data_IF_120667866849
#
_entry.id   IF_120667866849
#
_cell.length_a   1.000
_cell.length_b   1.000
_cell.length_c   1.000
_cell.angle_alpha   90.00
_cell.angle_beta   90.00
_cell.angle_gamma   90.00
#
_symmetry.space_group_name_H-M   'P 1'
#
loop_
_entity.id
_entity.type
_entity.pdbx_description
1 polymer ?
#
# COMPACT_ATOMS: atom_id res chain seq x y z
N UNK A 1 -6.73 47.63 -52.82
CA UNK A 1 -6.27 46.23 -51.99
C UNK A 1 -6.80 46.28 -50.99
N UNK A 2 -7.84 45.67 -50.07
CA UNK A 2 -8.18 45.93 -48.72
C UNK A 2 -7.44 45.45 -47.79
N UNK A 3 -6.52 45.67 -46.85
CA UNK A 3 -5.89 45.20 -46.09
C UNK A 3 -6.64 44.49 -45.06
N UNK A 4 -6.81 42.90 -44.86
CA UNK A 4 -6.88 42.01 -44.19
C UNK A 4 -6.71 42.58 -42.66
N UNK A 5 -7.69 42.18 -41.66
CA UNK A 5 -7.56 42.28 -40.37
C UNK A 5 -6.35 41.21 -39.89
N UNK A 6 -5.55 41.06 -39.44
CA UNK A 6 -4.16 40.70 -38.70
C UNK A 6 -5.20 39.90 -38.02
N UNK A 7 -5.70 38.05 -38.48
CA UNK A 7 -5.97 36.94 -37.10
C UNK A 7 -5.42 37.33 -35.80
N UNK A 8 -6.22 38.05 -34.62
CA UNK A 8 -5.84 37.84 -33.50
C UNK A 8 -5.42 36.47 -32.93
N UNK A 9 -3.90 36.74 -32.27
CA UNK A 9 -3.28 35.42 -32.40
C UNK A 9 -3.99 34.91 -30.67
N UNK A 10 -4.71 33.58 -30.91
CA UNK A 10 -5.34 33.51 -29.34
C UNK A 10 -4.61 34.15 -28.22
N UNK A 11 -5.42 34.61 -27.44
CA UNK A 11 -4.60 34.74 -26.30
C UNK A 11 -4.51 33.82 -25.68
N UNK A 12 -2.92 33.11 -25.13
CA UNK A 12 -3.27 32.03 -23.74
C UNK A 12 -3.85 32.14 -22.87
N UNK A 13 -4.46 31.24 -22.43
CA UNK A 13 -5.50 31.10 -21.55
C UNK A 13 -4.28 31.80 -20.15
N UNK A 14 -4.88 32.79 -20.00
CA UNK A 14 -4.50 33.45 -18.65
C UNK A 14 -4.77 31.89 -17.35
N UNK A 15 -3.46 32.66 -16.46
CA UNK A 15 -3.47 31.47 -15.79
C UNK A 15 -4.51 32.34 -14.50
N UNK A 16 -5.71 31.03 -14.81
CA UNK A 16 -6.85 31.07 -13.66
C UNK A 16 -6.73 30.73 -12.16
N UNK A 17 -6.74 31.79 -11.54
CA UNK A 17 -5.76 32.02 -10.01
C UNK A 17 -7.03 30.86 -9.29
N UNK A 18 -8.06 30.89 -9.47
CA UNK A 18 -8.76 29.98 -9.12
C UNK A 18 -8.80 28.48 -9.43
N UNK A 19 -8.76 28.19 -10.57
CA UNK A 19 -8.47 26.89 -11.08
C UNK A 19 -7.18 26.54 -10.67
N UNK A 20 -6.08 27.42 -10.38
CA UNK A 20 -4.44 26.73 -9.67
C UNK A 20 -4.74 27.08 -8.26
N UNK A 21 -5.80 27.35 -7.66
CA UNK A 21 -5.72 27.17 -6.26
C UNK A 21 -6.45 25.72 -5.79
N UNK A 22 -7.68 25.65 -7.02
CA UNK A 22 -8.46 24.25 -6.83
C UNK A 22 -7.64 23.17 -7.08
N UNK A 23 -6.73 23.02 -7.76
CA UNK A 23 -5.54 22.03 -8.31
C UNK A 23 -4.46 21.63 -6.97
N UNK A 24 -4.21 22.85 -6.69
CA UNK A 24 -3.21 22.90 -5.83
C UNK A 24 -4.32 22.33 -4.67
N UNK A 25 -4.86 22.76 -4.14
CA UNK A 25 -5.56 22.02 -2.72
C UNK A 25 -6.27 20.84 -3.46
N UNK A 26 -6.42 20.10 -4.63
CA UNK A 26 -6.73 18.47 -4.89
C UNK A 26 -5.25 17.53 -4.66
N UNK A 27 -4.32 18.27 -5.40
CA UNK A 27 -3.13 17.88 -5.16
C UNK A 27 -2.65 17.62 -3.84
N UNK A 28 -2.64 18.38 -2.95
CA UNK A 28 -1.77 18.43 -1.89
C UNK A 28 -2.59 17.60 -0.99
N UNK A 29 -3.96 17.99 -0.82
CA UNK A 29 -4.72 16.66 -0.13
C UNK A 29 -4.68 15.35 -0.57
N UNK A 30 -4.69 14.63 -1.81
CA UNK A 30 -3.97 13.27 -1.97
C UNK A 30 -2.63 13.29 -1.75
N UNK A 31 -1.70 14.14 -1.42
CA UNK A 31 -0.34 13.82 -0.90
C UNK A 31 -0.42 13.41 0.43
N UNK A 32 -1.60 13.60 1.32
CA UNK A 32 -1.84 13.89 2.75
C UNK A 32 -0.74 14.12 3.39
N UNK A 33 -0.43 15.34 3.16
CA UNK A 33 1.18 15.54 3.85
C UNK A 33 1.41 16.84 4.03
N UNK A 34 1.82 17.52 5.32
CA UNK A 34 1.58 19.13 5.41
C UNK A 34 3.00 20.11 5.24
N UNK A 35 4.33 18.86 5.05
CA UNK A 35 5.17 19.20 4.59
C UNK A 35 5.98 18.34 2.98
N UNK A 36 7.13 18.96 2.22
CA UNK A 36 7.76 18.36 1.44
C UNK A 36 8.87 18.74 0.97
N UNK A 37 9.12 17.95 0.30
CA UNK A 37 11.13 18.23 0.35
C UNK A 37 11.07 18.39 -1.06
N UNK A 38 11.35 20.32 -1.70
CA UNK A 38 11.27 20.59 -2.71
C UNK A 38 12.99 21.34 -3.13
N UNK A 39 12.69 22.07 -4.32
CA UNK A 39 14.02 22.44 -4.69
C UNK A 39 13.66 23.52 -5.90
N UNK A 40 14.43 24.46 -6.09
CA UNK A 40 14.33 25.63 -7.35
C UNK A 40 14.89 25.35 -8.64
N UNK A 41 15.45 24.51 -8.61
CA UNK A 41 16.19 23.74 -9.63
C UNK A 41 16.38 22.16 -9.48
N UNK A 42 16.84 21.84 -10.40
CA UNK A 42 17.06 20.29 -10.89
C UNK A 42 18.10 19.32 -9.85
N UNK A 43 19.15 20.41 -9.78
CA UNK A 43 20.51 20.15 -9.25
C UNK A 43 20.77 21.00 -7.81
N UNK A 44 20.03 21.76 -7.37
CA UNK A 44 19.55 22.41 -6.08
C UNK A 44 19.50 20.93 -5.10
N UNK A 45 20.13 21.91 -3.64
CA UNK A 45 19.58 20.74 -2.63
C UNK A 45 17.91 21.27 -2.53
N UNK A 46 17.50 19.78 -2.01
CA UNK A 46 15.96 19.96 -1.66
C UNK A 46 16.25 20.52 -0.06
N UNK A 47 15.12 21.17 0.46
CA UNK A 47 14.78 21.74 1.17
C UNK A 47 13.50 21.53 1.79
N UNK A 48 13.29 21.29 3.17
CA UNK A 48 11.53 21.13 3.55
C UNK A 48 11.02 22.26 3.27
N UNK A 49 10.01 22.00 3.14
CA UNK A 49 8.80 23.25 2.81
C UNK A 49 7.35 23.01 3.07
N UNK A 50 6.69 23.77 3.55
CA UNK A 50 5.44 23.71 3.76
C UNK A 50 4.66 23.46 2.57
N UNK A 51 3.38 22.51 2.17
CA UNK A 51 2.45 22.57 1.98
C UNK A 51 2.03 23.92 0.95
N UNK A 52 1.99 24.86 1.79
CA UNK A 52 1.63 26.06 1.67
C UNK A 52 2.66 26.96 0.57
N UNK A 53 3.90 26.41 1.06
CA UNK A 53 5.06 26.95 0.14
C UNK A 53 5.81 26.80 -0.81
N UNK A 54 4.87 25.49 -1.48
CA UNK A 54 4.89 24.18 -2.27
C UNK A 54 5.35 24.90 -3.67
N UNK A 55 4.41 25.67 -3.94
CA UNK A 55 4.00 26.53 -5.33
C UNK A 55 5.20 27.43 -5.76
N UNK A 56 6.45 27.64 -4.60
CA UNK A 56 7.20 29.10 -4.94
C UNK A 56 8.43 27.40 -5.60
N UNK A 57 8.57 26.54 -5.91
CA UNK A 57 9.86 25.50 -5.99
C UNK A 57 9.36 24.55 -7.73
N UNK A 58 10.27 24.91 -7.85
CA UNK A 58 9.91 23.99 -9.89
C UNK A 58 9.64 22.79 -9.32
N UNK A 59 10.66 21.80 -8.35
CA UNK A 59 10.86 20.84 -8.17
C UNK A 59 10.33 19.80 -6.96
N UNK A 60 9.66 18.75 -6.43
CA UNK A 60 9.41 18.47 -5.10
C UNK A 60 10.05 17.25 -5.25
N UNK A 61 10.45 16.35 -4.33
CA UNK A 61 10.62 14.72 -3.78
C UNK A 61 8.84 14.18 -3.34
N UNK A 62 8.67 13.47 -4.19
CA UNK A 62 7.81 12.38 -3.47
C UNK A 62 8.04 11.55 -2.48
N UNK A 63 7.24 11.42 -1.32
CA UNK A 63 7.37 11.14 -0.04
C UNK A 63 7.74 9.12 -0.96
N UNK A 64 9.24 9.50 0.20
CA UNK A 64 9.39 7.48 0.57
C UNK A 64 8.96 6.49 1.31
N UNK A 65 7.59 7.21 1.48
CA UNK A 65 6.89 6.24 2.63
C UNK A 65 5.10 5.97 2.49
N UNK A 66 5.13 6.81 1.18
CA UNK A 66 3.74 6.66 0.65
C UNK A 66 3.42 7.15 -0.81
N UNK A 67 3.52 6.51 -1.52
CA UNK A 67 3.26 6.23 -3.12
C UNK A 67 1.58 7.00 -3.50
N UNK A 68 1.77 7.92 -3.41
CA UNK A 68 0.73 8.88 -3.56
C UNK A 68 0.53 9.21 -5.27
N UNK A 69 1.21 9.25 -6.03
CA UNK A 69 1.52 9.58 -7.70
C UNK A 69 2.61 8.38 -8.47
N UNK A 70 2.12 8.41 -9.61
CA UNK A 70 2.82 7.73 -10.34
C UNK A 70 3.21 9.00 -11.41
N UNK A 71 4.68 8.89 -11.41
CA UNK A 71 5.24 10.14 -12.42
C UNK A 71 6.00 9.32 -13.88
N UNK A 72 5.97 9.88 -15.05
CA UNK A 72 6.49 9.37 -16.18
C UNK A 72 6.90 10.68 -16.92
N UNK A 73 8.18 10.71 -16.98
CA UNK A 73 9.12 11.58 -17.93
C UNK A 73 8.79 11.28 -19.12
N UNK A 74 9.22 12.15 -20.14
CA UNK A 74 8.57 11.54 -21.76
C UNK A 74 9.39 12.80 -22.60
N UNK A 75 10.87 12.87 -22.89
CA UNK A 75 11.16 13.65 -22.96
C UNK A 75 11.68 13.56 -24.66
N UNK A 76 10.51 13.99 -25.62
CA UNK A 76 10.48 14.40 -26.73
C UNK A 76 9.47 15.64 -26.88
N UNK A 77 9.69 16.30 -28.38
CA UNK A 77 8.66 17.70 -28.47
C UNK A 77 7.51 17.40 -28.54
N UNK A 78 7.10 16.49 -28.58
CA UNK A 78 5.48 15.76 -29.19
C UNK A 78 5.04 15.06 -28.25
N UNK A 79 5.34 14.89 -26.20
CA UNK A 79 5.09 14.37 -25.81
C UNK A 79 3.60 14.58 -25.35
N UNK A 80 3.00 15.83 -25.11
CA UNK A 80 1.90 16.12 -24.80
C UNK A 80 0.55 15.41 -25.83
N UNK A 81 0.95 15.43 -27.10
CA UNK A 81 0.34 15.13 -28.05
C UNK A 81 -0.10 13.75 -27.88
N UNK A 82 1.60 12.68 -27.65
CA UNK A 82 1.41 11.44 -27.66
C UNK A 82 0.95 11.21 -26.31
N UNK A 83 1.16 11.60 -25.26
CA UNK A 83 -0.08 11.50 -23.93
C UNK A 83 -1.47 11.38 -24.37
N UNK A 84 -1.76 12.09 -24.96
CA UNK A 84 -3.39 12.55 -25.03
C UNK A 84 -3.52 11.59 -26.15
N UNK A 85 -3.23 10.90 -27.12
CA UNK A 85 -3.48 10.23 -28.16
C UNK A 85 -3.62 8.81 -28.05
N UNK A 86 -2.21 8.12 -27.19
CA UNK A 86 -1.68 6.48 -26.60
C UNK A 86 -2.72 6.85 -25.55
N UNK A 87 -2.81 7.46 -24.09
CA UNK A 87 -3.46 6.78 -23.32
C UNK A 87 -4.81 7.42 -23.10
N UNK A 88 -5.72 6.17 -23.19
CA UNK A 88 -7.23 6.37 -23.74
C UNK A 88 -7.86 7.42 -22.09
N UNK A 89 -9.22 8.33 -22.53
CA UNK A 89 -9.71 9.16 -21.73
C UNK A 89 -10.37 8.68 -20.54
N UNK A 90 -10.15 7.43 -19.68
CA UNK A 90 -11.06 7.30 -18.98
C UNK A 90 -9.77 7.07 -18.12
N UNK A 91 -8.46 6.86 -18.10
CA UNK A 91 -7.01 6.22 -17.57
C UNK A 91 -5.71 7.98 -17.78
N UNK A 92 -6.74 9.52 -17.79
CA UNK A 92 -5.53 10.18 -18.71
C UNK A 92 -4.73 10.98 -17.07
N UNK A 93 -3.50 11.24 -17.66
CA UNK A 93 -2.61 11.66 -16.58
C UNK A 93 -3.81 13.16 -15.75
N UNK A 94 -3.73 13.11 -14.25
CA UNK A 94 -3.96 13.92 -13.21
C UNK A 94 -4.03 15.34 -13.73
N UNK A 95 -2.19 15.09 -14.15
CA UNK A 95 -1.99 16.81 -14.70
C UNK A 95 -0.39 16.28 -15.75
N UNK A 96 -0.20 16.89 -16.71
CA UNK A 96 1.01 17.26 -17.63
C UNK A 96 1.87 18.44 -16.80
N UNK A 97 2.64 18.17 -16.82
CA UNK A 97 3.77 19.90 -16.67
C UNK A 97 4.74 19.66 -18.20
N UNK A 98 4.25 20.61 -18.66
CA UNK A 98 5.06 20.73 -20.38
C UNK A 98 6.71 21.10 -19.74
N UNK A 99 7.44 20.83 -20.86
CA UNK A 99 8.62 21.49 -20.34
C UNK A 99 9.25 21.56 -22.19
N UNK A 100 10.44 22.66 -22.07
CA UNK A 100 10.99 22.74 -23.35
C UNK A 100 11.89 21.53 -24.11
N UNK A 101 12.15 20.64 -23.46
CA UNK A 101 11.95 19.10 -24.28
C UNK A 101 11.24 18.03 -24.24
N UNK A 102 10.38 18.01 -23.63
CA UNK A 102 9.16 17.20 -23.52
C UNK A 102 7.95 17.39 -22.56
N UNK A 103 7.57 16.27 -21.89
CA UNK A 103 6.69 16.39 -20.78
C UNK A 103 6.73 15.87 -19.91
N UNK A 104 6.24 15.89 -18.65
CA UNK A 104 6.19 15.04 -17.55
C UNK A 104 4.97 14.59 -16.78
N UNK A 105 4.25 13.44 -17.19
CA UNK A 105 2.65 12.95 -16.41
C UNK A 105 2.84 12.63 -15.31
N UNK A 106 1.58 12.69 -14.18
CA UNK A 106 1.43 11.66 -13.47
C UNK A 106 -0.08 11.93 -13.17
N UNK A 107 -0.42 10.45 -12.78
CA UNK A 107 -1.17 9.75 -12.14
C UNK A 107 -1.46 9.92 -10.43
N UNK A 108 -2.59 10.54 -9.90
CA UNK A 108 -2.42 10.94 -8.24
C UNK A 108 -3.45 9.20 -8.27
N UNK A 109 -2.72 8.41 -7.45
CA UNK A 109 -3.39 7.34 -7.09
C UNK A 109 -3.76 7.04 -5.44
N UNK A 110 -4.70 6.20 -5.50
CA UNK A 110 -4.64 5.44 -3.75
C UNK A 110 -3.50 5.48 -3.47
N UNK A 111 -2.86 5.95 -2.02
CA UNK A 111 -1.91 5.84 -1.59
C UNK A 111 -1.41 4.61 -1.26
N UNK A 112 -0.21 4.02 -1.61
CA UNK A 112 0.50 2.92 -1.36
C UNK A 112 1.85 3.18 -0.50
N UNK A 113 1.39 2.40 0.49
CA UNK A 113 2.49 2.22 1.86
C UNK A 113 3.92 1.75 1.32
N UNK A 114 4.90 2.47 1.00
CA UNK A 114 6.26 2.24 1.29
C UNK A 114 7.09 2.39 2.28
N UNK A 115 6.89 1.89 3.27
CA UNK A 115 7.41 1.47 4.79
C UNK A 115 8.55 0.30 4.29
N UNK A 116 9.38 0.29 4.92
CA UNK A 116 10.59 -0.89 4.83
C UNK A 116 9.60 -2.48 5.59
N UNK A 117 8.30 -2.01 6.42
CA UNK A 117 7.77 -3.14 6.56
C UNK A 117 6.29 -3.02 6.08
N UNK A 118 5.95 -2.37 4.90
CA UNK A 118 4.75 -2.59 3.93
C UNK A 118 4.83 -4.00 3.20
N UNK A 119 3.35 -4.12 2.80
CA UNK A 119 3.55 -5.50 2.50
C UNK A 119 4.05 -5.32 0.53
N UNK A 120 4.85 -6.16 0.27
CA UNK A 120 5.37 -6.09 -0.91
C UNK A 120 4.57 -6.13 -2.38
N UNK A 121 3.44 -6.64 -2.11
CA UNK A 121 2.55 -7.01 -3.06
C UNK A 121 1.97 -5.83 -3.43
N UNK A 122 1.25 -4.94 -2.91
CA UNK A 122 0.60 -3.34 -3.46
C UNK A 122 2.04 -2.58 -3.72
N UNK A 123 2.90 -2.60 -3.79
CA UNK A 123 4.34 -2.01 -4.21
C UNK A 123 4.47 -2.39 -5.50
N UNK A 124 4.87 -3.77 -5.82
CA UNK A 124 5.04 -4.22 -6.95
C UNK A 124 3.90 -4.28 -8.20
N UNK A 125 2.34 -4.21 -7.53
CA UNK A 125 1.08 -4.48 -8.10
C UNK A 125 1.40 -2.35 -9.04
N UNK A 126 1.83 -1.64 -7.49
CA UNK A 126 2.24 0.04 -8.34
C UNK A 126 3.10 0.16 -9.34
N UNK A 127 4.25 -0.31 -9.10
CA UNK A 127 5.52 0.10 -10.15
C UNK A 127 5.11 -0.86 -11.14
N UNK A 128 4.41 -2.24 -11.39
CA UNK A 128 3.84 -2.89 -12.28
C UNK A 128 3.12 -1.58 -13.35
N UNK A 129 2.37 -1.31 -12.75
CA UNK A 129 1.38 -0.15 -13.47
C UNK A 129 2.23 0.82 -14.36
N UNK A 130 2.74 1.20 -13.21
CA UNK A 130 3.66 2.51 -13.33
C UNK A 130 4.81 2.26 -14.65
N UNK A 131 5.00 0.87 -14.94
CA UNK A 131 6.06 0.17 -15.97
C UNK A 131 5.21 0.23 -16.84
N UNK A 132 4.01 -0.22 -17.15
CA UNK A 132 3.23 -0.17 -18.19
C UNK A 132 3.02 1.13 -18.77
N UNK A 133 2.78 2.05 -17.49
CA UNK A 133 2.40 3.38 -18.54
C UNK A 133 3.96 3.99 -18.72
N UNK A 134 4.88 3.81 -18.40
CA UNK A 134 5.96 4.34 -18.75
C UNK A 134 6.36 3.43 -20.37
N UNK A 135 5.97 2.42 -20.31
CA UNK A 135 6.21 1.68 -21.64
C UNK A 135 5.27 2.07 -22.74
N UNK A 136 4.10 2.44 -22.25
CA UNK A 136 2.99 2.71 -23.45
C UNK A 136 3.65 4.39 -23.80
N UNK A 137 4.05 4.98 -22.93
CA UNK A 137 4.80 6.19 -23.34
C UNK A 137 5.96 6.07 -23.96
N UNK A 138 6.73 5.27 -24.11
CA UNK A 138 8.41 5.41 -23.95
C UNK A 138 8.95 6.27 -23.09
N UNK A 139 8.56 6.26 -22.27
CA UNK A 139 9.09 7.51 -20.74
C UNK A 139 10.73 6.54 -20.50
N UNK A 140 11.38 7.91 -19.95
CA UNK A 140 12.82 8.01 -19.55
C UNK A 140 12.74 6.67 -18.63
N UNK A 141 13.34 5.56 -19.15
CA UNK A 141 14.26 4.63 -17.89
C UNK A 141 14.71 5.04 -16.90
N UNK A 142 15.10 5.93 -16.65
CA UNK A 142 16.07 6.34 -15.55
C UNK A 142 15.09 7.06 -14.24
N UNK A 143 13.78 7.25 -14.60
CA UNK A 143 12.64 7.54 -13.80
C UNK A 143 11.71 6.40 -12.87
N UNK A 144 11.96 5.56 -12.21
CA UNK A 144 11.20 5.06 -11.27
C UNK A 144 10.02 5.74 -10.83
N UNK A 145 8.58 4.99 -12.00
CA UNK A 145 7.32 5.53 -11.62
C UNK A 145 7.02 6.07 -10.35
N UNK A 146 6.85 5.07 -9.24
CA UNK A 146 6.32 5.15 -8.02
C UNK A 146 7.06 5.74 -6.74
N UNK A 147 8.98 5.55 -7.22
CA UNK A 147 9.82 6.32 -5.91
C UNK A 147 10.61 7.45 -7.01
N UNK A 148 10.06 8.21 -7.66
CA UNK A 148 11.40 9.31 -8.25
C UNK A 148 12.13 9.85 -6.96
N UNK A 149 13.25 10.03 -7.66
CA UNK A 149 13.87 10.95 -6.74
C UNK A 149 13.54 12.67 -6.66
N UNK A 150 13.22 12.79 -7.66
CA UNK A 150 12.70 14.38 -8.23
C UNK A 150 12.16 14.32 -8.97
N UNK A 151 11.24 15.21 -9.59
CA UNK A 151 9.92 15.79 -10.12
C UNK A 151 9.52 16.74 -9.93
N UNK A 152 8.96 17.03 -11.47
CA UNK A 152 7.96 18.97 -11.55
C UNK A 152 7.43 18.75 -10.87
N UNK A 153 7.14 20.04 -10.11
CA UNK A 153 5.70 20.15 -9.23
C UNK A 153 4.91 20.98 -10.26
N UNK A 154 3.91 20.11 -10.08
CA UNK A 154 2.40 20.65 -10.76
C UNK A 154 1.95 21.75 -9.98
N UNK A 155 2.45 22.16 -8.94
CA UNK A 155 2.13 23.18 -8.05
C UNK A 155 2.64 24.53 -8.36
N UNK A 156 3.38 24.47 -9.03
CA UNK A 156 5.07 25.65 -9.14
C UNK A 156 3.69 26.06 -9.85
N UNK A 157 4.16 27.95 -9.89
CA UNK A 157 3.52 29.01 -10.03
C UNK A 157 3.62 29.07 -11.69
N UNK A 158 4.96 28.86 -12.12
CA UNK A 158 5.25 28.79 -13.62
C UNK A 158 5.01 27.62 -14.05
N UNK A 159 5.08 26.52 -13.73
CA UNK A 159 4.60 25.51 -14.16
C UNK A 159 3.74 25.40 -15.64
N UNK A 160 4.36 25.12 -16.87
CA UNK A 160 2.76 24.83 -17.69
C UNK A 160 2.10 23.69 -17.94
N UNK A 161 0.89 23.79 -16.98
CA UNK A 161 0.22 22.97 -16.68
C UNK A 161 -0.82 22.38 -17.38
N UNK A 162 -1.18 21.23 -17.75
CA UNK A 162 -2.20 20.53 -18.50
C UNK A 162 -2.82 19.60 -17.43
N UNK A 163 -3.96 20.37 -16.62
CA UNK A 163 -4.77 19.29 -15.60
C UNK A 163 -6.12 20.12 -15.48
N UNK A 164 -6.95 18.96 -14.95
CA UNK A 164 -8.65 19.47 -14.35
C UNK A 164 -8.12 20.00 -13.01
N UNK A 165 -8.95 21.28 -12.49
CA UNK A 165 -9.13 21.45 -10.88
C UNK A 165 -9.04 20.49 -10.00
N UNK A 166 -9.96 19.42 -10.06
CA UNK A 166 -9.87 18.51 -9.63
C UNK A 166 -9.77 17.49 -10.09
N UNK A 167 -8.53 17.01 -10.35
CA UNK A 167 -7.85 15.73 -11.21
C UNK A 167 -8.44 14.55 -10.39
N UNK A 168 -8.85 13.33 -11.37
CA UNK A 168 -9.36 11.67 -10.62
C UNK A 168 -8.12 11.81 -9.82
N UNK A 169 -8.37 10.69 -8.99
CA UNK A 169 -7.46 9.84 -8.37
C UNK A 169 -7.83 8.26 -8.54
N UNK A 170 -6.70 8.08 -9.03
CA UNK A 170 -7.24 6.24 -9.08
C UNK A 170 -6.76 5.16 -8.12
N UNK A 171 -7.98 4.38 -8.70
CA UNK A 171 -7.20 3.38 -7.85
C UNK A 171 -6.48 2.64 -8.94
N UNK A 172 -5.67 1.63 -8.38
CA UNK A 172 -4.75 1.09 -9.15
C UNK A 172 -5.23 0.17 -9.84
N UNK A 173 -6.41 -1.06 -9.51
CA UNK A 173 -6.94 -1.74 -10.04
C UNK A 173 -7.80 -1.30 -11.72
N UNK A 174 -8.19 -0.23 -11.32
CA UNK A 174 -8.95 0.69 -11.75
C UNK A 174 -7.79 1.03 -13.38
N UNK A 175 -6.51 1.22 -13.24
CA UNK A 175 -5.37 2.09 -14.04
C UNK A 175 -5.62 0.42 -14.60
N UNK A 176 -5.09 -0.30 -13.75
CA UNK A 176 -4.80 -2.14 -14.46
C UNK A 176 -5.73 -2.73 -15.46
N UNK A 177 -7.57 -2.27 -14.87
CA UNK A 177 -8.14 -2.63 -15.85
C UNK A 177 -8.32 -1.39 -17.37
N UNK A 178 -8.03 -0.22 -17.21
CA UNK A 178 -7.96 0.16 -18.82
C UNK A 178 -6.96 0.31 -19.48
N UNK A 179 -5.73 -0.08 -19.09
CA UNK A 179 -4.25 -0.84 -19.51
C UNK A 179 -4.73 -2.00 -20.54
N UNK A 180 -5.52 -2.71 -19.31
CA UNK A 180 -5.59 -3.92 -20.48
C UNK A 180 -6.70 -3.94 -21.69
N UNK A 181 -7.43 -3.29 -20.97
CA UNK A 181 -8.53 -2.94 -22.40
C UNK A 181 -8.09 -2.00 -23.41
N UNK A 182 -7.00 -1.28 -23.14
CA UNK A 182 -6.43 -0.54 -24.41
C UNK A 182 -5.48 -1.19 -24.98
N UNK A 183 -4.78 -2.76 -24.65
CA UNK A 183 -3.65 -3.26 -25.61
C UNK A 183 -2.70 -2.53 -24.66
N UNK A 184 -2.58 -2.13 -23.76
CA UNK A 184 -1.33 -0.93 -23.33
C UNK A 184 -0.52 -1.61 -21.99
N UNK A 185 -1.28 -2.87 -21.79
CA UNK A 185 -0.20 -3.78 -20.78
C UNK A 185 0.60 -5.03 -21.51
N UNK A 186 1.47 -4.74 -21.13
CA UNK A 186 2.77 -5.37 -21.56
C UNK A 186 2.40 -6.89 -21.48
N UNK A 187 3.01 -7.66 -22.60
CA UNK A 187 3.03 -9.01 -22.57
C UNK A 187 3.81 -9.54 -21.36
N UNK A 188 3.70 -10.73 -20.87
CA UNK A 188 4.38 -11.30 -19.90
C UNK A 188 4.88 -10.55 -18.72
N UNK A 189 4.22 -9.66 -18.72
CA UNK A 189 4.51 -8.46 -17.31
C UNK A 189 3.47 -9.18 -16.17
N UNK A 190 4.24 -9.64 -15.11
CA UNK A 190 3.94 -9.89 -13.77
C UNK A 190 3.83 -9.35 -12.32
N UNK A 191 3.10 -9.31 -11.73
CA UNK A 191 3.44 -8.84 -10.34
C UNK A 191 3.72 -9.81 -9.08
N UNK A 192 5.12 -10.14 -9.51
CA UNK A 192 5.85 -10.74 -9.05
C UNK A 192 6.69 -9.85 -8.00
N UNK A 193 6.07 -10.40 -6.79
CA UNK A 193 6.51 -9.61 -5.56
C UNK A 193 8.14 -9.65 -5.01
N UNK A 194 8.65 -10.06 -5.64
CA UNK A 194 10.07 -10.91 -5.92
C UNK A 194 10.94 -10.94 -7.09
N UNK A 195 10.48 -10.05 -8.25
CA UNK A 195 11.27 -10.41 -9.06
C UNK A 195 11.62 -9.03 -9.83
N UNK A 196 10.82 -7.59 -9.54
CA UNK A 196 11.16 -6.43 -11.06
C UNK A 196 12.54 -5.63 -9.79
N UNK A 197 13.33 -5.72 -8.80
CA UNK A 197 14.30 -5.13 -8.04
C UNK A 197 15.53 -5.49 -9.00
N UNK A 198 15.72 -7.08 -9.60
CA UNK A 198 16.68 -7.30 -9.94
C UNK A 198 17.52 -6.46 -11.69
N UNK A 199 16.05 -6.03 -12.24
CA UNK A 199 16.12 -5.17 -13.18
C UNK A 199 16.53 -3.63 -12.73
N UNK A 200 15.95 -3.17 -12.21
CA UNK A 200 16.14 -1.41 -11.77
C UNK A 200 17.35 -1.64 -11.00
N UNK A 201 17.70 -2.41 -10.14
CA UNK A 201 19.33 -2.22 -9.42
C UNK A 201 20.34 -2.19 -10.58
N UNK A 202 20.01 -2.69 -11.93
CA UNK A 202 21.43 -2.41 -13.00
C UNK A 202 21.13 -0.93 -14.00
N UNK A 203 19.87 -0.54 -13.50
CA UNK A 203 20.07 1.38 -14.04
C UNK A 203 20.75 2.35 -12.55
N UNK A 204 20.47 1.86 -11.30
CA UNK A 204 20.81 2.45 -10.16
C UNK A 204 22.34 2.65 -10.06
N UNK A 205 23.45 1.38 -10.82
CA UNK A 205 24.42 1.62 -11.08
C UNK A 205 24.94 2.56 -12.12
N UNK A 206 24.27 3.34 -12.89
CA UNK A 206 24.41 4.16 -13.96
C UNK A 206 24.43 5.83 -14.04
N UNK A 207 23.92 5.95 -12.28
CA UNK A 207 23.83 7.31 -12.35
C UNK A 207 24.34 7.61 -10.64
N UNK A 208 25.94 7.51 -10.31
CA UNK A 208 26.62 7.86 -9.46
C UNK A 208 26.99 9.22 -9.80
N UNK A 209 26.09 10.10 -9.44
CA UNK A 209 26.57 11.52 -9.29
C UNK A 209 26.93 12.00 -8.03
N UNK A 210 28.10 12.83 -8.16
CA UNK A 210 29.62 12.89 -7.73
C UNK A 210 29.36 12.90 -5.87
N UNK A 211 28.10 13.68 -5.67
CA UNK A 211 27.99 13.98 -4.22
C UNK A 211 27.16 12.41 -3.58
N UNK A 212 26.83 11.38 -3.60
CA UNK A 212 26.09 9.85 -2.92
C UNK A 212 26.94 9.16 -2.85
N UNK A 213 27.70 9.13 -3.40
CA UNK A 213 28.61 7.71 -3.81
C UNK A 213 28.66 6.68 -2.35
N UNK A 214 28.98 7.36 -1.24
CA UNK A 214 28.69 6.19 0.21
C UNK A 214 27.33 5.60 0.37
N UNK A 215 26.76 6.52 -0.27
CA UNK A 215 24.69 6.13 0.16
C UNK A 215 24.60 5.49 -0.79
N UNK A 216 24.87 5.19 -2.07
CA UNK A 216 24.89 4.77 -3.21
C UNK A 216 25.44 2.96 -3.34
N UNK A 217 26.99 3.30 -2.83
CA UNK A 217 27.36 1.69 -2.55
C UNK A 217 26.99 1.01 -1.54
N UNK A 218 26.98 1.60 0.25
CA UNK A 218 26.07 0.83 0.95
C UNK A 218 24.44 0.52 0.41
N UNK A 219 23.75 1.41 0.17
CA UNK A 219 22.30 0.49 -0.02
C UNK A 219 22.36 -0.51 -1.24
N UNK A 220 22.84 -0.55 -2.09
CA UNK A 220 23.06 -1.55 -3.30
C UNK A 220 23.70 -2.75 -2.57
N UNK A 221 24.88 -3.17 -1.74
CA UNK A 221 25.46 -3.73 -0.88
C UNK A 221 24.40 -4.63 0.19
N UNK A 222 23.54 -3.42 1.08
CA UNK A 222 22.89 -3.77 1.75
C UNK A 222 21.95 -4.72 1.57
N UNK A 223 21.36 -4.06 0.07
CA UNK A 223 19.68 -5.00 -0.39
C UNK A 223 20.54 -6.43 -0.91
N UNK A 224 21.67 -6.99 -1.11
CA UNK A 224 22.70 -7.81 -2.00
C UNK A 224 22.78 -8.44 -0.55
N UNK A 225 22.60 -8.12 0.70
CA UNK A 225 23.14 -9.01 1.91
C UNK A 225 21.69 -9.29 2.48
N UNK A 226 20.40 -8.68 2.04
CA UNK A 226 19.23 -8.91 2.74
C UNK A 226 18.55 -10.67 1.84
N UNK A 227 19.24 -10.05 0.71
CA UNK A 227 19.06 -11.41 -0.59
C UNK A 227 19.32 -12.47 -0.53
N UNK A 228 20.81 -12.75 0.79
CA UNK A 228 21.93 -13.33 0.60
C UNK A 228 22.82 -13.89 -0.36
N UNK A 229 23.07 -12.66 -1.39
CA UNK A 229 24.07 -12.41 -2.20
C UNK A 229 25.44 -12.15 -1.07
N UNK A 230 26.63 -11.92 -2.23
CA UNK A 230 27.94 -11.66 -1.66
C UNK A 230 27.86 -10.47 -2.22
N UNK A 231 27.13 -9.60 -0.90
CA UNK A 231 27.13 -7.78 -0.64
C UNK A 231 28.74 -7.55 -0.38
N UNK A 232 29.73 -8.20 -0.36
CA UNK A 232 30.92 -7.77 -0.62
C UNK A 232 31.22 -7.27 -1.85
N UNK A 233 31.70 -8.70 -2.48
CA UNK A 233 32.05 -8.32 -4.36
C UNK A 233 30.77 -7.04 -4.46
N UNK A 234 28.93 -7.21 -4.23
CA UNK A 234 28.44 -5.95 -4.46
C UNK A 234 29.29 -4.78 -4.50
N UNK A 235 29.50 -4.66 -3.37
CA UNK A 235 30.36 -3.12 -2.68
C UNK A 235 31.41 -2.89 -3.42
N UNK A 236 32.21 -3.55 -3.99
CA UNK A 236 33.44 -3.33 -4.52
C UNK A 236 33.26 -3.12 -5.87
N UNK A 237 32.00 -4.09 -6.36
CA UNK A 237 31.83 -3.52 -7.70
C UNK A 237 30.96 -2.29 -8.24
N UNK A 238 30.20 -2.07 -6.93
CA UNK A 238 29.26 -0.67 -7.18
C UNK A 238 30.51 0.29 -7.34
N UNK A 239 31.76 0.26 -6.46
CA UNK A 239 32.49 1.48 -6.14
C UNK A 239 33.43 1.30 -7.42
N UNK A 240 34.02 -0.01 -7.86
CA UNK A 240 34.66 0.26 -9.11
C UNK A 240 34.04 0.53 -10.22
N UNK A 241 32.60 0.59 -10.17
CA UNK A 241 31.75 1.20 -11.41
C UNK A 241 31.47 3.02 -11.51
N UNK A 242 32.13 3.31 -10.40
CA UNK A 242 31.68 5.03 -9.78
C UNK A 242 32.96 5.68 -10.53
N UNK A 243 32.63 6.56 -11.20
CA UNK A 243 33.66 7.29 -12.24
C UNK A 243 35.08 7.95 -10.95
N UNK A 244 34.69 7.89 -10.10
CA UNK A 244 35.61 8.37 -8.94
C UNK A 244 35.04 7.77 -7.64
N UNK A 245 36.07 6.14 -7.45
CA UNK A 245 35.73 5.57 -6.42
C UNK A 245 36.19 5.88 -5.10
N UNK A 246 35.51 5.11 -4.28
CA UNK A 246 35.81 5.54 -2.58
C UNK A 246 36.95 4.95 -2.30
N UNK A 247 37.56 5.51 -1.52
CA UNK A 247 38.92 5.11 -0.97
C UNK A 247 38.45 3.65 -0.21
N UNK A 248 39.68 3.05 -0.15
CA UNK A 248 39.46 1.29 0.30
C UNK A 248 38.79 1.05 1.60
N UNK A 249 39.38 1.96 2.51
CA UNK A 249 38.90 2.50 3.83
C UNK A 249 37.23 2.44 4.02
N UNK A 250 36.81 3.36 2.96
CA UNK A 250 35.08 3.68 3.36
C UNK A 250 34.43 2.37 2.66
N UNK A 251 34.70 1.85 1.80
CA UNK A 251 34.01 0.43 0.88
C UNK A 251 33.91 -0.20 2.22
N UNK A 252 35.51 -0.78 3.17
CA UNK A 252 35.57 -1.61 4.05
C UNK A 252 34.51 -1.37 5.20
N UNK A 253 34.34 -0.01 5.56
CA UNK A 253 33.79 0.58 6.65
C UNK A 253 32.43 -0.17 6.34
N UNK A 254 31.66 0.56 5.08
CA UNK A 254 30.62 0.19 4.73
C UNK A 254 30.20 -1.65 4.68
N UNK A 255 30.88 -2.29 4.02
CA UNK A 255 30.61 -3.68 4.42
C UNK A 255 31.00 -4.14 5.71
N UNK A 256 31.49 -3.55 6.97
CA UNK A 256 31.45 -3.90 8.31
C UNK A 256 30.13 -3.07 9.00
N UNK A 257 29.66 -2.26 8.33
CA UNK A 257 28.73 -1.98 8.81
C UNK A 257 27.43 -2.59 8.39
N UNK A 258 27.76 -3.57 7.13
CA UNK A 258 26.39 -3.88 6.52
C UNK A 258 26.78 -5.82 7.08
N UNK A 259 27.95 -6.15 7.71
CA UNK A 259 28.34 -7.41 8.23
C UNK A 259 27.49 -7.87 9.84
N UNK A 260 28.03 -6.24 10.17
CA UNK A 260 27.13 -5.66 12.04
C UNK A 260 26.08 -5.91 12.05
N UNK A 261 25.41 -4.80 11.11
CA UNK A 261 23.95 -4.92 11.20
C UNK A 261 23.16 -6.82 11.12
N UNK A 262 23.96 -7.61 9.93
CA UNK A 262 23.50 -8.76 9.33
C UNK A 262 23.79 -9.69 10.70
N UNK A 263 24.98 -9.41 11.15
CA UNK A 263 25.39 -10.37 12.15
C UNK A 263 24.06 -10.67 13.76
N UNK A 264 23.27 -9.34 13.85
CA UNK A 264 22.10 -9.33 15.00
C UNK A 264 20.97 -9.47 14.63
N UNK A 265 20.83 -11.01 14.82
CA UNK A 265 19.65 -11.40 14.69
C UNK A 265 18.30 -11.23 15.48
N UNK A 266 18.74 -10.41 16.52
CA UNK A 266 18.10 -9.73 17.43
C UNK A 266 17.57 -8.07 17.20
N UNK A 267 16.23 -8.14 16.33
CA UNK A 267 16.42 -6.31 15.55
C UNK A 267 16.28 -6.00 16.79
N UNK A 268 16.17 -4.49 16.87
CA UNK A 268 16.25 -3.77 17.69
C UNK A 268 14.52 -3.35 18.42
N UNK A 269 14.33 -4.19 18.98
CA UNK A 269 13.14 -3.95 20.02
C UNK A 269 13.37 -2.61 20.43
N UNK A 270 12.86 -1.19 20.19
CA UNK A 270 12.89 0.23 20.82
C UNK A 270 12.97 -0.82 21.84
N UNK A 271 14.11 -0.05 22.88
CA UNK A 271 13.92 0.17 24.48
C UNK A 271 13.38 1.39 24.84
N UNK A 272 12.88 1.89 23.95
CA UNK A 272 11.27 3.36 24.42
C UNK A 272 10.40 2.43 24.33
N UNK A 273 9.75 2.44 25.18
CA UNK A 273 7.19 2.17 25.18
C UNK A 273 7.21 3.21 24.46
N UNK A 274 6.91 2.61 23.78
CA UNK A 274 5.84 3.66 22.63
C UNK A 274 5.06 4.60 23.27
N UNK A 275 5.18 5.88 23.11
CA UNK A 275 4.32 6.83 23.83
C UNK A 275 2.65 6.49 23.88
N UNK A 276 2.03 6.78 24.85
CA UNK A 276 0.55 6.63 24.78
C UNK A 276 -0.42 6.71 23.72
N UNK A 277 0.28 8.43 23.41
CA UNK A 277 -0.62 8.88 22.31
C UNK A 277 -0.55 8.48 21.14
N UNK A 278 0.45 8.03 21.17
CA UNK A 278 1.23 6.73 19.79
C UNK A 278 -0.07 6.16 19.64
N UNK A 279 0.32 4.92 20.98
CA UNK A 279 -0.32 4.00 20.65
C UNK A 279 -1.97 3.77 20.66
N UNK A 280 -2.81 4.98 21.13
CA UNK A 280 -3.83 5.66 20.96
C UNK A 280 -4.41 5.53 19.61
N UNK A 281 -3.66 6.03 18.69
CA UNK A 281 -3.38 7.02 17.54
C UNK A 281 -3.68 5.37 16.58
N UNK A 282 -2.81 4.28 16.77
CA UNK A 282 -2.80 3.58 15.90
C UNK A 282 -4.01 2.21 16.71
N UNK A 283 -4.41 2.63 17.54
CA UNK A 283 -5.90 1.92 17.99
C UNK A 283 -6.94 2.39 17.35
N UNK A 284 -7.02 3.70 17.36
CA UNK A 284 -8.26 4.70 16.90
C UNK A 284 -8.33 3.97 15.22
N UNK A 285 -7.14 4.08 14.25
CA UNK A 285 -6.51 3.56 12.87
C UNK A 285 -7.57 2.65 12.78
N UNK A 286 -6.72 0.94 13.72
CA UNK A 286 -7.35 0.25 13.51
C UNK A 286 -8.85 -0.06 13.77
N UNK A 287 -9.33 1.01 14.62
CA UNK A 287 -10.51 0.80 14.90
C UNK A 287 -11.69 1.32 13.84
N UNK A 288 -11.18 2.72 13.00
CA UNK A 288 -11.95 2.90 11.40
C UNK A 288 -11.10 2.08 10.41
N UNK A 289 -10.22 1.19 10.26
CA UNK A 289 -10.00 0.36 9.30
C UNK A 289 -11.04 -1.31 9.39
N UNK A 290 -11.30 -1.46 10.66
CA UNK A 290 -12.04 -2.91 11.17
C UNK A 290 -13.78 -1.99 10.54
N UNK A 291 -13.72 -1.07 11.17
CA UNK A 291 -15.64 -0.63 10.94
C UNK A 291 -16.07 -0.29 9.58
N UNK A 292 -14.96 -0.01 8.61
CA UNK A 292 -15.29 0.24 7.27
C UNK A 292 -15.65 -1.32 6.40
N UNK A 293 -16.98 -1.47 6.75
CA UNK A 293 -17.54 -2.52 6.44
C UNK A 293 -18.51 -2.53 4.89
N UNK A 294 -17.09 -2.41 3.90
CA UNK A 294 -17.31 -2.25 2.41
C UNK A 294 -17.62 -3.60 2.17
N UNK A 295 -17.85 -3.59 0.72
CA UNK A 295 -18.62 -5.14 0.08
C UNK A 295 -17.26 -5.39 0.03
N UNK A 296 -15.82 -5.60 -0.26
CA UNK A 296 -14.91 -6.04 -0.38
C UNK A 296 -14.29 -6.68 1.11
N UNK A 297 -14.72 -6.26 2.14
CA UNK A 297 -14.74 -6.71 3.22
C UNK A 297 -15.68 -7.69 4.07
N UNK A 298 -16.95 -7.17 3.06
CA UNK A 298 -17.67 -8.59 3.33
C UNK A 298 -17.95 -9.28 3.10
N UNK A 299 -17.38 -9.26 1.46
CA UNK A 299 -16.71 -10.30 0.32
C UNK A 299 -15.81 -11.27 1.10
N UNK A 300 -14.44 -10.79 1.58
CA UNK A 300 -13.03 -11.12 2.28
C UNK A 300 -13.49 -11.56 3.33
N UNK A 301 -14.52 -11.84 4.18
CA UNK A 301 -15.55 -11.85 5.10
C UNK A 301 -16.20 -13.51 5.16
N UNK A 302 -17.14 -13.58 4.37
CA UNK A 302 -17.53 -14.64 3.26
C UNK A 302 -16.54 -15.60 2.62
N UNK A 303 -15.50 -14.77 2.29
CA UNK A 303 -14.59 -16.26 1.63
C UNK A 303 -13.54 -16.64 3.05
N UNK A 304 -13.55 -16.25 3.58
CA UNK A 304 -12.48 -16.71 4.67
C UNK A 304 -12.71 -17.88 5.31
N UNK A 305 -13.98 -18.29 5.93
CA UNK A 305 -14.21 -19.17 6.37
C UNK A 305 -14.25 -20.33 5.39
N UNK A 306 -14.64 -19.96 3.97
CA UNK A 306 -15.12 -21.29 3.13
C UNK A 306 -13.73 -21.50 2.80
N UNK A 307 -12.76 -20.45 2.66
CA UNK A 307 -11.47 -21.08 1.40
C UNK A 307 -10.39 -21.87 2.65
N UNK A 308 -10.68 -20.98 4.10
CA UNK A 308 -10.21 -22.07 4.96
C UNK A 308 -10.78 -23.64 5.50
N UNK A 309 -12.06 -23.36 4.99
CA UNK A 309 -12.40 -25.05 5.39
C UNK A 309 -12.03 -25.75 3.80
N UNK A 310 -11.96 -25.09 2.84
CA UNK A 310 -11.48 -25.64 1.54
C UNK A 310 -10.36 -26.10 1.47
N UNK A 311 -9.60 -25.75 2.47
CA UNK A 311 -7.92 -25.62 2.65
C UNK A 311 -7.87 -27.01 3.71
N UNK A 312 -8.78 -27.08 4.64
CA UNK A 312 -8.71 -27.71 5.68
C UNK A 312 -8.97 -29.67 4.90
N UNK A 313 -10.38 -29.39 4.41
CA UNK A 313 -10.83 -30.66 3.93
C UNK A 313 -10.45 -31.80 3.33
N UNK A 314 -9.30 -31.42 2.51
CA UNK A 314 -8.25 -32.40 2.49
C UNK A 314 -7.25 -33.34 3.17
N UNK A 315 -7.06 -32.26 3.80
CA UNK A 315 -5.81 -32.59 5.53
C UNK A 315 -6.32 -33.72 6.30
N UNK A 316 -8.23 -33.15 6.51
CA UNK A 316 -8.73 -33.99 7.43
C UNK A 316 -9.37 -35.59 6.57
N UNK A 317 -9.76 -35.39 5.88
CA UNK A 317 -10.38 -36.73 5.04
C UNK A 317 -9.18 -37.81 4.92
N UNK A 318 -7.97 -37.27 4.53
CA UNK A 318 -6.85 -37.99 4.76
C UNK A 318 -6.61 -38.62 5.43
N UNK A 319 -6.53 -37.95 6.54
CA UNK A 319 -6.47 -38.63 8.01
C UNK A 319 -7.42 -39.27 8.29
N UNK A 320 -9.08 -38.80 8.09
CA UNK A 320 -10.28 -39.82 8.63
C UNK A 320 -9.88 -41.64 7.79
N UNK A 321 -9.40 -41.26 6.23
CA UNK A 321 -9.63 -42.74 5.81
C UNK A 321 -8.62 -43.01 6.54
N UNK A 322 -7.16 -42.52 6.82
CA UNK A 322 -6.31 -43.20 7.48
C UNK A 322 -6.66 -43.82 8.64
N UNK A 323 -7.28 -43.36 9.85
CA UNK A 323 -8.10 -43.82 11.11
C UNK A 323 -9.26 -45.02 10.49
N UNK A 324 -9.51 -44.94 9.29
CA UNK A 324 -10.41 -46.66 9.13
C UNK A 324 -10.04 -47.41 8.92
N UNK A 325 -8.55 -46.97 7.87
CA UNK A 325 -7.73 -48.38 7.84
C UNK A 325 -7.13 -49.01 9.00
N UNK A 326 -6.06 -48.39 9.55
CA UNK A 326 -5.48 -48.50 10.95
C UNK A 326 -6.89 -49.23 11.93
N UNK A 327 -8.21 -48.53 11.62
CA UNK A 327 -9.65 -49.61 12.59
C UNK A 327 -9.82 -51.08 12.06
N UNK A 328 -9.80 -50.79 10.88
CA UNK A 328 -10.08 -52.24 10.08
C UNK A 328 -8.61 -53.35 9.97
N UNK A 329 -7.74 -52.76 10.53
CA UNK A 329 -6.05 -53.66 10.90
C UNK A 329 -6.51 -54.02 12.90
N UNK A 330 -7.52 -54.05 13.47
CA UNK A 330 -7.65 -53.91 14.65
C UNK A 330 -7.11 -53.15 15.65
N UNK A 331 -6.71 -51.66 15.27
CA UNK A 331 -6.07 -50.85 16.08
C UNK A 331 -7.39 -50.07 17.23
N UNK A 332 -7.24 -49.45 18.43
CA UNK A 332 -8.30 -49.70 19.52
C UNK A 332 -7.87 -47.57 18.83
N UNK A 333 -9.05 -47.06 19.47
CA UNK A 333 -8.68 -45.39 18.99
C UNK A 333 -8.63 -44.64 19.41
N UNK A 334 -7.91 -44.96 21.35
CA UNK A 334 -6.58 -44.57 21.70
C UNK A 334 -4.71 -44.80 20.68
N UNK A 335 -5.09 -45.96 20.62
CA UNK A 335 -3.65 -46.37 19.58
C UNK A 335 -3.80 -45.50 18.28
N UNK A 336 -4.49 -44.90 17.80
CA UNK A 336 -4.71 -44.63 16.11
C UNK A 336 -4.81 -43.10 16.86
N UNK A 337 -4.94 -42.75 17.88
CA UNK A 337 -4.77 -41.25 18.54
C UNK A 337 -3.32 -41.05 19.09
N UNK A 338 -2.53 -41.85 19.05
CA UNK A 338 -0.99 -41.72 19.87
C UNK A 338 -0.56 -41.73 17.99
N UNK A 339 -1.21 -42.65 16.90
CA UNK A 339 -0.56 -42.33 15.80
C UNK A 339 -0.37 -41.34 15.22
N UNK A 340 -1.32 -40.89 14.90
CA UNK A 340 -2.25 -39.81 14.30
C UNK A 340 -1.71 -38.11 14.72
N UNK A 341 -1.96 -38.22 15.91
CA UNK A 341 -1.17 -37.22 17.07
C UNK A 341 -2.50 -36.30 17.24
N UNK A 342 -3.70 -37.10 17.57
CA UNK A 342 -5.01 -36.55 17.42
C UNK A 342 -5.52 -37.02 18.79
N UNK A 343 -6.67 -36.41 19.18
CA UNK A 343 -7.55 -36.68 20.90
C UNK A 343 -8.41 -37.95 20.39
N UNK A 344 -8.67 -38.38 21.27
CA UNK A 344 -10.04 -39.66 21.05
C UNK A 344 -10.92 -38.99 19.99
N UNK A 345 -12.07 -37.68 20.98
CA UNK A 345 -13.04 -37.18 20.35
C UNK A 345 -12.61 -37.26 18.70
N UNK A 346 -11.76 -36.77 18.35
CA UNK A 346 -11.44 -36.38 16.93
C UNK A 346 -11.42 -37.74 16.37
N UNK A 347 -10.51 -38.75 16.93
CA UNK A 347 -10.68 -39.76 15.89
C UNK A 347 -11.38 -41.01 15.88
N UNK A 348 -12.72 -40.47 16.97
CA UNK A 348 -14.46 -41.24 16.77
C UNK A 348 -14.60 -40.29 15.52
N UNK A 349 -14.58 -38.85 15.77
CA UNK A 349 -15.30 -37.86 14.61
C UNK A 349 -15.19 -38.63 12.92
N UNK A 350 -13.38 -38.86 12.95
CA UNK A 350 -13.25 -39.50 11.83
C UNK A 350 -13.39 -40.21 11.44
N UNK A 351 -13.88 -41.28 12.34
CA UNK A 351 -13.94 -43.09 11.95
C UNK A 351 -15.90 -42.84 11.69
N UNK A 352 -16.47 -42.37 12.24
CA UNK A 352 -17.81 -41.93 11.99
C UNK A 352 -18.40 -41.17 10.04
N UNK A 353 -16.98 -40.59 10.10
CA UNK A 353 -17.14 -39.49 8.84
C UNK A 353 -17.78 -40.11 7.45
N UNK A 354 -17.38 -41.70 7.18
CA UNK A 354 -18.10 -42.20 6.16
C UNK A 354 -18.39 -43.46 6.67
N UNK A 355 -19.12 -43.55 7.73
CA UNK A 355 -20.12 -44.64 7.68
C UNK A 355 -21.36 -44.52 7.50
N UNK A 356 -21.59 -45.01 5.76
CA UNK A 356 -22.86 -45.08 5.53
C UNK A 356 -24.14 -45.20 6.50
N UNK A 357 -24.70 -44.49 7.08
CA UNK A 357 -25.92 -45.43 7.61
C UNK A 357 -26.50 -45.30 6.15
N UNK A 358 -27.27 -46.98 6.22
CA UNK A 358 -27.67 -48.07 5.83
C UNK A 358 -29.19 -47.32 6.14
N UNK A 359 -29.72 -46.16 6.49
CA UNK A 359 -31.09 -46.04 6.83
C UNK A 359 -32.01 -46.07 5.38
N UNK A 360 -32.27 -47.71 5.71
CA UNK A 360 -33.38 -47.85 5.28
C UNK A 360 -34.21 -47.03 5.14
N UNK A 361 -35.09 -46.06 3.93
CA UNK A 361 -35.95 -45.59 3.66
C UNK A 361 -37.30 -46.25 3.74
N UNK A 362 -37.85 -46.82 5.10
CA UNK A 362 -39.26 -46.91 5.47
C UNK A 362 -40.06 -45.56 5.28
N UNK A 363 -40.57 -45.96 4.56
CA UNK A 363 -41.63 -44.67 3.71
C UNK A 363 -42.61 -44.37 5.05
N UNK A 364 -42.38 -43.35 5.82
CA UNK A 364 -43.49 -42.95 6.74
C UNK A 364 -43.81 -41.90 6.28
N UNK A 365 -45.31 -41.64 6.08
CA UNK A 365 -46.50 -41.09 5.46
C UNK A 365 -46.52 -39.70 6.38
N UNK A 366 -46.40 -38.67 5.70
CA UNK A 366 -46.93 -37.40 6.22
C UNK A 366 -47.88 -37.15 7.25
N UNK A 367 -47.60 -37.64 8.39
CA UNK A 367 -49.00 -36.49 9.29
C UNK A 367 -48.40 -35.33 9.69
N UNK A 368 -49.23 -33.72 8.98
CA UNK A 368 -48.92 -32.91 8.76
C UNK A 368 -49.42 -32.53 10.06
N UNK A 369 -48.98 -31.94 11.61
CA UNK A 369 -48.79 -31.58 12.18
C UNK A 369 -49.51 -30.36 11.92
N UNK A 370 -50.55 -29.76 12.03
CA UNK A 370 -50.85 -27.83 11.55
C UNK A 370 -51.10 -27.35 12.81
N UNK A 371 -50.13 -26.43 12.96
CA UNK A 371 -50.23 -25.21 14.32
C UNK A 371 -51.27 -24.64 13.97
N UNK A 372 -51.95 -24.10 15.29
CA UNK A 372 -53.24 -23.69 15.08
C UNK A 372 -52.92 -22.09 15.26
N UNK A 373 -53.52 -21.09 14.64
CA UNK A 373 -53.68 -19.89 14.27
C UNK A 373 -53.74 -18.96 15.97
N UNK A 374 -52.79 -18.11 15.79
CA UNK A 374 -52.43 -16.80 17.09
C UNK A 374 -53.96 -15.86 16.63
N UNK A 375 -54.64 -15.81 16.99
CA UNK A 375 -55.62 -14.09 17.10
C UNK A 375 -55.13 -12.95 17.35
N UNK A 376 -55.05 -12.21 16.51
CA UNK A 376 -55.44 -10.96 16.48
C UNK A 376 -56.22 -10.16 17.35
N UNK A 377 -55.81 -9.53 18.29
CA UNK A 377 -57.13 -8.74 18.96
C UNK A 377 -56.15 -7.33 19.08
N UNK A 378 -56.58 -6.12 17.84
CA UNK A 378 -56.77 -4.84 18.58
C UNK A 378 -57.85 -4.46 19.45
N UNK A 379 -57.72 -3.27 20.20
CA UNK A 379 -58.91 -2.13 19.78
C UNK A 379 -57.64 -0.66 19.79
N UNK A 380 -58.92 0.15 19.38
CA UNK A 380 -58.20 1.90 19.05
C UNK A 380 -58.16 2.24 20.42
N UNK A 381 -57.99 3.82 20.12
CA UNK A 381 -57.85 4.97 20.08
C UNK A 381 -57.84 5.30 21.49
N UNK A 382 -57.43 6.61 21.60
CA UNK A 382 -57.57 7.74 22.99
C UNK A 382 -56.10 8.50 23.59
N UNK A 383 -56.29 9.52 22.76
CA UNK A 383 -55.88 10.96 23.52
C UNK A 383 -54.65 11.31 24.14
N UNK A 384 -53.73 12.36 23.50
CA UNK A 384 -52.22 12.99 24.37
C UNK A 384 -53.36 13.49 24.77
N UNK A 385 -52.21 14.20 26.08
CA UNK A 385 -51.00 15.33 25.66
C UNK A 385 -49.56 15.44 26.90
N UNK A 386 -48.46 15.80 26.29
CA UNK A 386 -47.79 16.74 26.96
C UNK A 386 -46.74 16.70 28.21
N UNK A 387 -46.19 16.52 28.28
CA UNK A 387 -45.40 17.22 28.96
C UNK A 387 -43.58 16.65 29.29
N UNK A 388 -42.40 17.14 29.16
CA UNK A 388 -41.47 17.76 29.59
C UNK A 388 -40.90 16.57 30.78
N UNK A 389 -39.94 16.12 31.39
CA UNK A 389 -38.84 15.94 32.50
C UNK A 389 -37.70 15.42 31.67
N UNK A 390 -36.81 17.01 31.72
CA UNK A 390 -35.95 16.36 32.26
C UNK A 390 -35.16 15.67 33.22
N UNK A 391 -33.98 14.94 33.44
CA UNK A 391 -33.41 14.65 34.96
C UNK A 391 -31.71 13.74 34.46
N UNK A 392 -30.44 14.29 35.53
CA UNK A 392 -29.81 15.59 35.93
C UNK A 392 -28.11 14.48 35.67
N UNK A 393 -27.62 15.08 35.29
CA UNK A 393 -26.19 15.23 35.79
C UNK A 393 -25.58 14.60 37.36
N UNK A 394 -24.63 13.84 37.91
CA UNK A 394 -24.03 14.26 39.16
C UNK A 394 -22.22 14.61 38.69
N UNK A 395 -22.38 15.75 39.80
CA UNK A 395 -20.76 16.33 39.84
C UNK A 395 -20.33 15.60 40.78
N UNK A 396 -18.88 15.47 40.88
CA UNK A 396 -17.85 15.21 41.52
C UNK A 396 -17.64 14.60 43.06
N UNK A 397 -16.85 13.65 42.91
CA UNK A 397 -15.96 13.16 44.25
C UNK A 397 -14.19 13.18 43.74
N UNK A 398 -13.90 14.20 44.82
CA UNK A 398 -11.98 14.17 45.52
C UNK A 398 -12.06 12.84 45.42
N UNK A 399 -10.23 13.10 45.79
CA UNK A 399 -9.37 11.93 45.44
C UNK A 399 -8.45 11.06 46.90
N UNK A 400 -8.35 9.97 46.59
CA UNK A 400 -7.95 9.08 47.69
C UNK A 400 -6.18 9.07 47.72
N UNK A 401 -5.41 8.91 48.71
CA UNK A 401 -4.27 9.06 48.71
C UNK A 401 -3.11 8.44 47.89
N UNK A 402 -1.88 8.84 48.28
CA UNK A 402 -0.46 8.61 47.71
C UNK A 402 0.15 7.56 48.65
N UNK A 403 0.34 6.35 48.15
CA UNK A 403 1.30 5.62 49.05
C UNK A 403 3.08 5.64 48.14
N UNK A 404 3.23 6.59 49.51
CA UNK A 404 4.85 6.75 49.49
C UNK A 404 5.77 5.35 49.84
N UNK A 405 6.89 5.65 48.43
CA UNK A 405 7.90 4.59 48.75
C UNK A 405 8.95 4.95 49.16
N UNK A 406 9.49 4.64 50.59
CA UNK A 406 10.94 5.02 50.83
C UNK A 406 11.98 4.33 49.94
N UNK A 407 13.25 5.21 49.88
CA UNK A 407 14.43 4.80 50.03
C UNK A 407 15.01 3.37 50.33
N UNK A 408 16.19 2.66 50.08
CA UNK A 408 17.37 1.80 50.73
C UNK A 408 18.11 2.29 51.33
N UNK A 409 18.21 2.08 52.75
CA UNK A 409 19.66 2.59 53.38
C UNK A 409 20.79 2.57 53.21
N UNK A 410 21.67 3.40 52.59
CA UNK A 410 23.17 3.17 52.68
C UNK A 410 23.55 3.19 54.24
N UNK A 411 24.82 2.19 54.34
CA UNK A 411 25.36 2.01 55.20
C UNK A 411 26.79 2.95 55.25
N UNK A 412 27.69 2.95 56.08
CA UNK A 412 28.96 3.25 56.54
C UNK A 412 30.46 2.39 55.69
#
# INVERSE_FOLDING_TARGET
PTVAPRAQTPQRPRNNTAFRAAFRASFLGNMATAWARASPTKTAPSVRVSAADLAEFEFYTPSRSAGSVLVIDVDRPEAVLDIFDTIPPEIRPSWIVETRKGAQAGWMIDTVDLRSTARERPIAYARAIGAALREALAGDEAVDPLTPVRVRNPTYIRAELRASATPPVYGLKQLHQALKTADLWPEGMRFTGRSATKKAHRAIAAAIDTGNRNQTVFDVARHAAYVGEDFEAVAWQTNDAAPEPLKAAEVRGIIRSIAGYMANHRGHRSTVAMPSQMRELLSEMGRRGGLANTAAQRAARALGPTASAAARKPRTDTKARTAQKMRAQGHSAAAIGRKLAASPATVYRWLRRHVRHQCRFSSVEHQVIQRPPRRSTAPSAGSLPGHLRYWPHPRHQTPAPRCTRQPPPTGP
#
